data_IF_241110872174
#
_entry.id   IF_241110872174
#
_cell.length_a   1.000
_cell.length_b   1.000
_cell.length_c   1.000
_cell.angle_alpha   90.00
_cell.angle_beta   90.00
_cell.angle_gamma   90.00
#
_symmetry.space_group_name_H-M   'P 1'
#
loop_
_entity.id
_entity.type
_entity.pdbx_description
1 polymer ?
#
# COMPACT_ATOMS: atom_id res chain seq x y z
N UNK A 1 24.18 10.12 -32.40
CA UNK A 1 23.58 8.93 -32.83
C UNK A 1 23.53 7.68 -31.99
N UNK A 2 24.52 7.65 -31.47
CA UNK A 2 24.67 6.35 -30.76
C UNK A 2 24.23 6.55 -29.50
N UNK A 3 24.33 7.80 -28.64
CA UNK A 3 23.54 8.31 -26.98
C UNK A 3 22.10 7.40 -26.72
N UNK A 4 21.57 7.04 -27.72
CA UNK A 4 20.11 7.15 -27.21
C UNK A 4 19.67 5.39 -27.06
N UNK A 5 20.53 4.70 -27.75
CA UNK A 5 20.53 3.22 -27.98
C UNK A 5 21.27 2.80 -26.83
N UNK A 6 22.56 3.45 -25.70
CA UNK A 6 23.19 2.96 -25.43
C UNK A 6 22.29 2.25 -23.96
N UNK A 7 21.33 3.55 -23.04
CA UNK A 7 20.44 2.97 -22.08
C UNK A 7 20.09 1.87 -22.58
N UNK A 8 19.05 1.39 -23.61
CA UNK A 8 18.90 0.05 -23.55
C UNK A 8 19.40 -1.31 -24.00
N UNK A 9 21.18 -1.18 -24.38
CA UNK A 9 21.49 -1.73 -24.69
C UNK A 9 22.17 -2.36 -23.26
N UNK A 10 22.62 -1.61 -21.99
CA UNK A 10 22.65 -1.38 -20.65
C UNK A 10 21.75 -2.20 -20.05
N UNK A 11 20.64 -1.85 -20.38
CA UNK A 11 19.41 -2.66 -19.42
C UNK A 11 19.04 -4.06 -20.15
N UNK A 12 19.41 -4.50 -21.29
CA UNK A 12 19.18 -5.49 -22.06
C UNK A 12 20.99 -6.41 -21.41
N UNK A 13 21.78 -6.29 -21.51
CA UNK A 13 23.18 -6.61 -20.61
C UNK A 13 22.80 -7.01 -18.98
N UNK A 14 21.87 -6.23 -18.41
CA UNK A 14 21.57 -5.90 -17.04
C UNK A 14 21.06 -7.06 -16.57
N UNK A 15 20.17 -7.34 -17.66
CA UNK A 15 19.02 -8.38 -17.32
C UNK A 15 19.62 -9.21 -17.65
N UNK A 16 20.25 -9.63 -18.89
CA UNK A 16 21.06 -11.22 -19.65
C UNK A 16 21.89 -11.72 -18.23
N UNK A 17 23.26 -10.52 -17.68
CA UNK A 17 23.26 -11.10 -16.31
C UNK A 17 22.56 -11.61 -15.25
N UNK A 18 21.39 -10.77 -15.17
CA UNK A 18 20.55 -11.00 -14.02
C UNK A 18 19.99 -12.42 -14.26
N UNK A 19 19.61 -13.26 -15.44
CA UNK A 19 19.21 -14.44 -15.98
C UNK A 19 19.73 -15.56 -15.06
N UNK A 20 21.27 -15.47 -15.00
CA UNK A 20 21.65 -16.39 -14.74
C UNK A 20 21.67 -17.35 -13.04
N UNK A 21 21.02 -15.95 -12.34
CA UNK A 21 20.70 -16.54 -10.82
C UNK A 21 18.96 -16.26 -10.76
N UNK A 22 18.38 -15.11 -11.59
CA UNK A 22 16.89 -15.12 -10.98
C UNK A 22 16.15 -15.14 -12.73
N UNK A 23 15.62 -16.01 -13.17
CA UNK A 23 15.08 -16.13 -14.51
C UNK A 23 14.38 -15.32 -14.47
N UNK A 24 14.89 -14.31 -15.87
CA UNK A 24 14.08 -12.90 -16.63
C UNK A 24 12.79 -13.34 -16.74
N UNK A 25 11.82 -13.08 -16.77
CA UNK A 25 10.56 -13.49 -17.73
C UNK A 25 9.57 -12.39 -18.51
N UNK A 26 8.38 -12.85 -18.83
CA UNK A 26 7.77 -11.78 -19.90
C UNK A 26 6.52 -11.87 -19.07
N UNK A 27 6.04 -10.87 -18.39
CA UNK A 27 4.93 -10.17 -17.79
C UNK A 27 4.04 -8.89 -18.26
N UNK A 28 2.97 -9.53 -18.55
CA UNK A 28 1.52 -8.49 -18.81
C UNK A 28 0.48 -8.04 -17.61
N UNK A 29 0.25 -7.13 -17.34
CA UNK A 29 -1.07 -6.91 -16.50
C UNK A 29 -1.65 -5.80 -16.94
N UNK A 30 -2.68 -6.82 -17.60
CA UNK A 30 -4.36 -6.05 -18.28
C UNK A 30 -5.30 -6.08 -17.46
N UNK A 31 -5.98 -5.41 -16.75
CA UNK A 31 -7.10 -4.97 -15.87
C UNK A 31 -8.41 -4.56 -16.75
N UNK A 32 -9.93 -5.06 -16.31
CA UNK A 32 -10.89 -4.16 -16.75
C UNK A 32 -11.76 -4.14 -15.83
N UNK A 33 -13.00 -3.51 -16.23
CA UNK A 33 -13.98 -3.07 -15.08
C UNK A 33 -15.43 -3.22 -16.10
N UNK A 34 -16.49 -2.98 -15.69
CA UNK A 34 -17.74 -2.77 -16.28
C UNK A 34 -18.75 -2.12 -15.58
N UNK A 35 -19.84 -1.49 -16.11
CA UNK A 35 -20.99 -0.67 -15.93
C UNK A 35 -22.13 -0.79 -16.58
N UNK A 36 -23.18 -0.80 -15.75
CA UNK A 36 -25.09 -0.55 -16.56
C UNK A 36 -24.59 0.22 -17.58
N UNK A 37 -24.05 1.26 -17.06
CA UNK A 37 -24.38 2.29 -18.28
C UNK A 37 -22.85 2.94 -18.00
N UNK A 38 -22.75 3.88 -19.24
CA UNK A 38 -21.40 4.23 -19.36
C UNK A 38 -20.29 5.31 -18.41
N UNK A 39 -21.52 6.28 -17.77
CA UNK A 39 -20.95 7.02 -16.45
C UNK A 39 -20.96 6.02 -15.55
N UNK A 40 -21.31 4.94 -14.99
CA UNK A 40 -20.32 3.68 -13.91
C UNK A 40 -19.51 3.12 -14.31
N UNK A 41 -19.47 2.52 -15.75
CA UNK A 41 -18.29 2.35 -16.14
C UNK A 41 -17.01 3.20 -16.51
N UNK A 42 -16.98 4.53 -16.78
CA UNK A 42 -16.39 5.24 -16.77
C UNK A 42 -15.41 5.65 -15.29
N UNK A 43 -16.45 5.45 -14.21
CA UNK A 43 -15.97 5.94 -12.84
C UNK A 43 -15.33 4.54 -12.51
N UNK A 44 -15.99 3.12 -12.36
CA UNK A 44 -15.00 2.36 -12.11
C UNK A 44 -14.02 2.40 -12.82
N UNK A 45 -13.48 2.44 -14.05
CA UNK A 45 -12.93 2.46 -14.77
C UNK A 45 -11.55 3.87 -14.05
N UNK A 46 -12.20 4.65 -13.77
CA UNK A 46 -11.00 5.09 -12.84
C UNK A 46 -10.45 5.16 -11.28
N UNK A 47 -11.84 4.51 -10.42
CA UNK A 47 -11.13 4.01 -9.45
C UNK A 47 -10.36 2.38 -9.82
N UNK A 48 -10.22 1.90 -11.04
CA UNK A 48 -9.40 0.96 -10.98
C UNK A 48 -7.77 1.19 -11.22
N UNK A 49 -8.07 2.27 -11.99
CA UNK A 49 -6.69 3.00 -12.17
C UNK A 49 -5.92 3.52 -11.05
N UNK A 50 -7.02 4.00 -9.90
CA UNK A 50 -6.18 4.68 -9.11
C UNK A 50 -5.97 3.35 -8.35
N UNK A 51 -7.00 2.08 -8.16
CA UNK A 51 -6.34 1.25 -7.23
C UNK A 51 -5.16 0.78 -7.60
N UNK A 52 -4.36 0.46 -8.86
CA UNK A 52 -3.50 -0.58 -9.83
C UNK A 52 -1.95 0.98 -9.42
N UNK A 53 -2.25 2.25 -9.55
CA UNK A 53 -1.53 3.21 -9.20
C UNK A 53 -0.91 3.35 -8.10
N UNK A 54 -1.88 2.90 -6.72
CA UNK A 54 -1.72 3.31 -5.40
C UNK A 54 -0.64 1.72 -5.21
N UNK A 55 -0.76 0.66 -5.99
CA UNK A 55 -0.22 -0.52 -5.90
C UNK A 55 1.31 0.00 -6.05
N UNK A 56 1.97 0.29 -5.04
CA UNK A 56 3.57 0.82 -5.50
C UNK A 56 3.59 2.06 -6.33
N UNK A 57 4.60 1.64 -7.33
CA UNK A 57 5.28 2.62 -8.76
C UNK A 57 4.75 2.01 -9.34
N UNK A 58 3.28 2.31 -10.03
CA UNK A 58 2.84 1.51 -10.90
C UNK A 58 2.39 2.98 -12.11
N UNK A 59 2.42 2.89 -13.07
CA UNK A 59 1.66 3.78 -14.12
C UNK A 59 0.68 2.82 -14.85
N UNK A 60 -0.25 3.45 -14.98
CA UNK A 60 -1.28 2.47 -16.34
C UNK A 60 -1.64 3.39 -17.91
N UNK A 61 -1.87 3.06 -18.41
CA UNK A 61 -2.42 3.34 -19.95
C UNK A 61 -4.08 2.72 -20.28
N UNK A 62 -4.90 3.68 -20.47
CA UNK A 62 -5.94 3.02 -21.10
C UNK A 62 -5.75 3.53 -22.39
N UNK A 63 -5.03 3.58 -23.33
CA UNK A 63 -5.03 3.25 -24.84
C UNK A 63 -4.68 2.21 -25.36
N UNK A 64 -5.32 1.65 -25.79
CA UNK A 64 -5.07 0.38 -26.23
C UNK A 64 -5.12 0.51 -28.11
N UNK A 65 -4.27 -0.14 -28.58
CA UNK A 65 -4.46 0.04 -30.50
C UNK A 65 -5.75 -0.97 -30.84
N UNK A 66 -5.95 -2.17 -30.12
CA UNK A 66 -7.66 -2.40 -29.99
C UNK A 66 -7.69 -3.04 -28.90
N UNK A 67 -8.92 -1.95 -28.33
CA UNK A 67 -9.56 -2.18 -27.07
C UNK A 67 -10.17 -3.77 -27.03
N UNK A 68 -11.18 -4.48 -27.60
CA UNK A 68 -11.38 -5.48 -28.05
C UNK A 68 -10.45 -6.77 -27.47
N UNK A 69 -9.26 -6.79 -28.21
CA UNK A 69 -8.43 -7.31 -27.85
C UNK A 69 -8.06 -7.04 -26.66
N UNK A 70 -7.83 -5.87 -26.09
CA UNK A 70 -7.39 -5.49 -24.73
C UNK A 70 -8.37 -6.47 -23.64
N UNK A 71 -9.61 -6.20 -24.25
CA UNK A 71 -10.52 -6.44 -22.70
C UNK A 71 -11.13 -8.55 -23.25
N UNK A 72 -10.33 -9.26 -24.02
CA UNK A 72 -10.26 -10.36 -24.53
C UNK A 72 -9.37 -11.36 -23.59
N UNK A 73 -7.93 -10.41 -23.59
CA UNK A 73 -6.75 -10.69 -22.73
C UNK A 73 -7.07 -10.80 -21.35
N UNK A 74 -8.17 -10.14 -20.69
CA UNK A 74 -8.30 -10.44 -19.47
C UNK A 74 -9.46 -11.17 -18.95
N UNK A 75 -9.94 -12.02 -19.70
CA UNK A 75 -10.79 -13.62 -19.48
C UNK A 75 -9.44 -14.55 -19.78
N UNK A 76 -9.51 -15.13 -18.33
CA UNK A 76 -9.07 -16.19 -18.08
C UNK A 76 -9.25 -17.95 -19.59
N UNK A 77 -8.34 -17.59 -20.04
CA UNK A 77 -7.70 -18.94 -21.28
C UNK A 77 -8.65 -18.28 -22.53
N UNK A 78 -9.24 -17.20 -22.57
CA UNK A 78 -9.58 -16.40 -24.36
C UNK A 78 -8.19 -15.92 -24.55
N UNK A 79 -7.46 -15.93 -24.44
CA UNK A 79 -6.23 -15.44 -24.96
C UNK A 79 -4.98 -16.05 -24.82
N UNK A 80 -4.36 -16.19 -26.16
CA UNK A 80 -2.59 -16.93 -25.83
C UNK A 80 -2.21 -16.17 -25.86
N UNK A 81 -1.94 -14.68 -26.25
CA UNK A 81 -1.45 -13.49 -26.58
C UNK A 81 -1.50 -12.79 -24.84
N UNK A 82 -0.02 -12.18 -25.03
CA UNK A 82 0.31 -10.79 -23.54
C UNK A 82 -0.32 -9.91 -24.06
N UNK A 83 -0.44 -8.93 -22.91
CA UNK A 83 -1.16 -7.77 -23.09
C UNK A 83 0.20 -6.56 -24.05
N UNK A 84 -0.35 -5.66 -24.35
CA UNK A 84 0.44 -4.55 -25.23
C UNK A 84 1.72 -4.18 -25.41
N UNK A 85 2.04 -4.24 -23.82
CA UNK A 85 3.40 -3.31 -23.04
C UNK A 85 3.68 -4.32 -22.40
N UNK A 86 4.86 -5.37 -22.73
CA UNK A 86 5.30 -6.65 -22.16
C UNK A 86 6.51 -5.98 -20.95
N UNK A 87 6.46 -6.22 -20.16
CA UNK A 87 7.58 -6.18 -18.89
C UNK A 87 8.32 -6.94 -18.62
N UNK A 88 9.87 -7.19 -18.41
CA UNK A 88 11.04 -8.08 -18.53
C UNK A 88 11.07 -8.59 -17.13
N UNK A 89 10.55 -8.28 -15.67
CA UNK A 89 11.09 -8.57 -14.36
C UNK A 89 11.98 -9.75 -14.55
N UNK A 90 13.04 -10.00 -13.33
CA UNK A 90 13.41 -11.49 -13.03
C UNK A 90 12.63 -11.98 -11.90
N UNK A 91 12.28 -13.15 -11.82
CA UNK A 91 11.15 -13.94 -11.65
C UNK A 91 10.92 -13.83 -9.90
N UNK A 92 11.82 -13.35 -9.49
CA UNK A 92 11.72 -13.25 -8.14
C UNK A 92 10.88 -11.58 -7.89
N UNK A 93 11.22 -10.75 -8.51
CA UNK A 93 10.27 -9.96 -8.35
C UNK A 93 8.69 -9.21 -9.13
N UNK A 94 8.45 -10.43 -10.16
CA UNK A 94 7.26 -10.30 -11.18
C UNK A 94 6.74 -11.46 -9.71
N UNK A 95 6.68 -12.52 -8.97
CA UNK A 95 6.24 -12.72 -7.82
C UNK A 95 5.82 -11.81 -6.41
N UNK A 96 6.81 -10.90 -6.33
CA UNK A 96 6.55 -9.74 -5.94
C UNK A 96 5.61 -8.90 -6.03
N UNK A 97 5.95 -8.90 -7.25
CA UNK A 97 4.56 -7.91 -7.83
C UNK A 97 2.74 -8.54 -8.08
N UNK A 98 2.97 -9.89 -8.10
CA UNK A 98 1.57 -10.16 -7.86
C UNK A 98 0.60 -9.85 -6.96
N UNK A 99 -0.26 -9.90 -6.99
CA UNK A 99 -1.53 -9.16 -5.85
C UNK A 99 -2.11 -10.75 -5.42
N UNK A 100 -0.98 -11.52 -5.05
CA UNK A 100 -0.24 -12.57 -4.22
C UNK A 100 -0.46 -11.64 -2.27
N UNK A 101 0.09 -10.91 -2.50
CA UNK A 101 0.84 -10.18 -1.47
C UNK A 101 -0.32 -9.26 -0.63
N UNK A 102 -1.15 -9.49 0.39
CA UNK A 102 -1.27 -8.17 1.16
C UNK A 102 -0.62 -7.03 1.63
N UNK A 103 -1.08 -5.81 1.24
CA UNK A 103 -0.20 -4.92 2.30
C UNK A 103 0.59 -5.20 3.06
N UNK A 104 2.09 -5.07 3.41
CA UNK A 104 2.67 -5.42 4.53
C UNK A 104 2.94 -4.32 5.27
N UNK A 105 3.05 -4.44 6.60
CA UNK A 105 3.23 -3.29 7.79
C UNK A 105 4.45 -2.88 7.86
N UNK A 106 4.56 -1.28 7.20
CA UNK A 106 5.59 -0.60 7.35
C UNK A 106 6.96 -0.82 8.72
N UNK A 107 5.98 -1.30 9.81
CA UNK A 107 6.45 -1.62 11.02
C UNK A 107 7.69 -2.80 11.31
N UNK A 108 7.60 -3.96 10.12
CA UNK A 108 7.85 -5.02 9.98
C UNK A 108 8.73 -5.82 11.44
N UNK A 109 7.57 -5.99 12.17
CA UNK A 109 7.20 -6.44 13.41
C UNK A 109 7.87 -5.64 14.73
N UNK A 110 8.08 -4.63 14.12
CA UNK A 110 8.76 -3.54 15.54
C UNK A 110 7.67 -2.32 15.79
N UNK A 111 6.41 -2.95 15.49
CA UNK A 111 5.35 -2.06 16.62
C UNK A 111 5.29 -2.23 17.50
N UNK A 112 4.22 -1.37 18.56
CA UNK A 112 4.10 -1.56 19.71
C UNK A 112 2.52 -1.27 20.20
N UNK A 113 1.89 -1.13 18.91
CA UNK A 113 0.28 -1.52 18.97
C UNK A 113 -0.02 -2.44 17.66
N UNK A 114 -0.95 -3.38 18.83
CA UNK A 114 -1.76 -3.72 17.63
C UNK A 114 -3.22 -3.77 17.06
N UNK A 115 -3.53 -3.50 15.77
CA UNK A 115 -4.38 -2.65 15.68
C UNK A 115 -5.23 -4.16 14.17
N UNK A 116 -6.19 -3.91 13.55
CA UNK A 116 -7.43 -4.45 12.93
C UNK A 116 -7.11 -3.79 11.71
N UNK A 117 -7.31 -4.07 10.27
CA UNK A 117 -7.78 -3.77 9.08
C UNK A 117 -9.40 -4.15 9.03
N UNK A 118 -10.08 -3.49 8.13
CA UNK A 118 -11.17 -4.19 7.89
C UNK A 118 -11.36 -5.53 7.73
N UNK A 119 -10.52 -5.86 6.60
CA UNK A 119 -10.50 -7.64 6.77
C UNK A 119 -10.41 -8.46 7.82
N UNK A 120 -9.92 -8.12 9.13
CA UNK A 120 -9.84 -8.14 10.38
C UNK A 120 -8.44 -9.19 10.39
N UNK A 121 -7.56 -8.71 10.01
CA UNK A 121 -6.42 -9.39 9.74
C UNK A 121 -5.56 -8.03 10.64
N UNK A 122 -4.52 -8.63 11.51
CA UNK A 122 -3.31 -8.11 12.90
C UNK A 122 -2.85 -6.98 11.76
N UNK A 123 -2.58 -5.56 12.33
CA UNK A 123 -1.77 -4.93 11.88
C UNK A 123 -1.52 -3.76 12.63
N UNK A 124 -0.12 -4.21 12.82
CA UNK A 124 0.84 -3.65 13.96
C UNK A 124 1.14 -2.00 13.60
N UNK A 125 1.17 -1.30 14.57
CA UNK A 125 1.60 -0.05 14.62
C UNK A 125 2.93 0.53 15.79
N UNK A 126 3.55 1.77 14.78
CA UNK A 126 5.07 1.86 16.08
C UNK A 126 4.09 3.38 16.29
N UNK A 127 3.85 3.42 17.41
CA UNK A 127 3.75 4.77 17.71
C UNK A 127 5.22 5.14 18.84
N UNK A 128 5.42 6.38 18.59
CA UNK A 128 6.65 7.35 19.15
C UNK A 128 8.02 6.66 18.26
N UNK A 129 8.08 6.16 17.03
CA UNK A 129 8.87 5.00 16.41
C UNK A 129 9.72 6.08 15.41
N UNK A 130 10.79 6.38 15.65
CA UNK A 130 11.95 7.47 14.74
C UNK A 130 11.23 7.26 13.12
N UNK A 131 10.71 6.48 12.90
CA UNK A 131 9.77 6.55 11.69
C UNK A 131 8.45 6.80 11.36
N UNK A 132 7.78 7.77 12.07
CA UNK A 132 6.87 8.33 12.16
C UNK A 132 7.02 10.17 13.14
N UNK A 133 7.76 10.85 11.83
CA UNK A 133 7.58 12.28 12.72
C UNK A 133 7.13 12.57 13.22
N UNK A 134 5.38 12.82 12.99
CA UNK A 134 4.31 13.42 13.67
C UNK A 134 3.33 11.93 13.62
N UNK A 135 2.72 11.81 15.39
CA UNK A 135 1.19 11.25 14.85
C UNK A 135 0.21 12.00 15.64
N UNK A 136 -1.11 12.36 14.55
CA UNK A 136 -1.87 12.67 14.91
C UNK A 136 -3.26 12.32 14.36
N UNK A 137 -3.49 12.00 15.98
CA UNK A 137 -4.98 10.95 15.96
C UNK A 137 -6.56 11.76 16.23
N UNK A 138 -7.48 11.58 15.66
CA UNK A 138 -8.72 12.22 15.43
C UNK A 138 -10.09 10.78 15.73
N UNK A 139 -10.04 10.76 17.18
CA UNK A 139 -11.63 9.71 17.45
C UNK A 139 -12.99 10.32 17.52
N UNK A 140 -13.69 10.51 16.44
CA UNK A 140 -14.79 10.86 16.50
C UNK A 140 -16.33 9.69 16.61
N UNK A 141 -17.11 10.24 17.47
CA UNK A 141 -18.28 9.32 16.86
C UNK A 141 -19.18 8.99 18.27
N UNK A 142 -20.11 8.41 18.67
CA UNK A 142 -20.96 8.46 19.77
C UNK A 142 -20.55 8.18 21.40
N UNK A 143 -21.31 8.58 22.09
CA UNK A 143 -20.47 7.75 23.46
C UNK A 143 -20.54 6.30 23.75
N UNK A 144 -20.06 6.20 24.06
CA UNK A 144 -19.62 4.50 24.97
C UNK A 144 -19.18 3.58 23.76
N UNK A 145 -18.82 3.93 22.13
CA UNK A 145 -18.01 3.58 21.37
C UNK A 145 -16.32 3.22 21.61
N UNK A 146 -15.94 2.92 22.87
CA UNK A 146 -14.87 2.86 22.90
C UNK A 146 -13.64 4.35 22.68
N UNK A 147 -14.06 5.32 22.32
CA UNK A 147 -13.31 6.66 22.25
C UNK A 147 -12.02 6.83 23.26
N UNK A 148 -12.81 6.61 24.49
CA UNK A 148 -11.89 7.06 25.59
C UNK A 148 -10.48 6.21 25.75
N UNK A 149 -11.25 4.58 25.67
CA UNK A 149 -10.29 3.92 26.13
C UNK A 149 -8.61 3.84 24.54
N UNK A 150 -9.24 3.93 23.13
CA UNK A 150 -8.10 4.32 22.47
C UNK A 150 -7.90 5.39 22.62
N UNK A 151 -7.92 6.28 23.24
CA UNK A 151 -7.32 7.76 22.74
C UNK A 151 -6.25 7.69 24.13
N UNK A 152 -6.92 6.67 25.32
CA UNK A 152 -5.85 6.31 26.71
C UNK A 152 -4.98 5.68 26.32
N UNK A 153 -4.91 4.22 25.66
CA UNK A 153 -4.34 3.69 25.12
C UNK A 153 -3.11 4.14 24.02
N UNK A 154 -3.25 4.75 22.79
CA UNK A 154 -2.66 5.40 22.46
C UNK A 154 -1.29 5.97 22.65
N UNK A 155 -1.28 7.41 23.99
CA UNK A 155 -0.90 8.26 24.37
C UNK A 155 -0.39 7.51 25.61
N UNK A 156 -0.70 5.85 26.47
CA UNK A 156 0.05 5.19 27.11
C UNK A 156 1.21 4.58 26.68
N UNK A 157 0.85 3.94 25.29
CA UNK A 157 2.30 3.84 24.80
C UNK A 157 2.61 4.84 23.97
N UNK A 158 2.49 6.14 23.80
CA UNK A 158 3.46 6.81 23.41
C UNK A 158 4.46 7.27 24.49
N UNK A 159 3.67 7.09 26.04
CA UNK A 159 4.64 7.29 27.06
C UNK A 159 6.06 6.59 27.30
N UNK A 160 4.90 5.21 27.40
CA UNK A 160 5.60 3.66 27.94
C UNK A 160 7.15 3.47 26.88
N UNK A 161 6.77 3.85 25.33
CA UNK A 161 7.54 3.39 24.53
C UNK A 161 8.99 4.97 24.44
N UNK A 162 8.51 6.21 25.07
CA UNK A 162 9.84 6.92 25.45
C UNK A 162 10.57 6.81 26.37
N UNK A 163 11.73 6.43 25.51
CA UNK A 163 13.23 6.07 26.15
C UNK A 163 13.78 6.93 26.70
N UNK A 164 14.14 8.25 26.48
CA UNK A 164 15.02 9.37 26.81
C UNK A 164 14.28 10.54 27.38
N UNK A 165 13.28 11.22 26.76
CA UNK A 165 12.55 12.17 26.60
C UNK A 165 11.11 11.83 26.38
N UNK A 166 10.08 12.36 27.45
CA UNK A 166 8.46 12.34 27.11
C UNK A 166 8.09 12.75 25.77
N UNK A 167 7.46 12.48 24.59
CA UNK A 167 7.51 13.40 23.56
C UNK A 167 6.76 14.64 23.94
N UNK A 168 6.35 15.76 23.35
CA UNK A 168 5.68 16.52 23.22
C UNK A 168 3.91 16.04 22.98
N UNK A 169 2.88 16.26 24.18
CA UNK A 169 1.31 15.66 23.39
C UNK A 169 0.36 17.09 23.47
N UNK A 170 -0.14 17.09 22.85
CA UNK A 170 -1.56 17.97 22.87
C UNK A 170 -2.50 17.25 23.03
N UNK A 171 -2.98 17.59 24.18
CA UNK A 171 -5.11 17.21 24.15
C UNK A 171 -6.13 18.08 23.80
N UNK A 172 -6.78 17.54 23.43
CA UNK A 172 -7.93 18.29 22.83
C UNK A 172 -9.34 17.04 23.38
N UNK A 173 -9.51 17.31 24.42
CA UNK A 173 -11.06 16.12 24.44
C UNK A 173 -11.82 16.70 25.08
N UNK A 174 -13.20 16.62 25.02
CA UNK A 174 -14.62 16.85 25.51
C UNK A 174 -15.42 15.70 26.05
N UNK A 175 -14.08 15.53 27.54
CA UNK A 175 -14.48 14.29 28.69
C UNK A 175 -13.27 14.18 29.30
N UNK A 176 -13.19 13.01 30.11
CA UNK A 176 -12.37 12.29 31.00
C UNK A 176 -11.35 11.51 30.19
N UNK A 177 -11.41 11.39 28.89
CA UNK A 177 -10.06 9.85 28.24
C UNK A 177 -8.89 10.70 28.47
N UNK A 178 -8.38 11.71 28.77
CA UNK A 178 -6.82 11.82 29.22
C UNK A 178 -6.53 11.83 30.76
N UNK A 179 -7.57 11.56 31.77
CA UNK A 179 -7.70 11.30 33.04
C UNK A 179 -6.50 10.23 33.81
N UNK A 180 -6.73 8.85 32.83
CA UNK A 180 -5.52 8.07 32.97
C UNK A 180 -3.86 7.92 32.68
N UNK A 181 -3.94 8.82 31.72
CA UNK A 181 -2.45 9.40 31.31
C UNK A 181 -1.92 10.54 32.08
N UNK A 182 -2.87 11.44 32.23
CA UNK A 182 -2.22 12.04 33.84
C UNK A 182 -2.30 11.63 35.05
N UNK A 183 -2.95 11.15 35.30
CA UNK A 183 -2.60 10.16 36.55
C UNK A 183 -1.27 9.06 36.56
N UNK A 184 -1.00 8.35 35.30
CA UNK A 184 0.22 7.51 35.13
C UNK A 184 1.19 8.71 35.04
N UNK A 185 1.18 9.73 34.83
CA UNK A 185 2.22 10.77 34.63
C UNK A 185 2.90 10.70 36.61
N UNK A 186 2.21 11.11 37.29
CA UNK A 186 1.67 11.98 38.18
C UNK A 186 2.42 11.17 39.19
N UNK A 187 1.95 9.77 39.42
CA UNK A 187 2.18 8.85 40.32
C UNK A 187 3.92 8.50 39.79
#
# INVERSE_FOLDING_TARGET
FIGAVRPMYDAVMQLAATDDRDPVCVMTIVATTWGKNREICSRNQALLQSAIEGWGVCDTTTTFGDPRRAWVNTMTGASVGSGPVPLYPPLSHALSLLPLNRAGSVWRGKGNLMLHTEDGAAWETGLASSQQNKHTELAPGDPGLGKSVLINTLSEIQISSAQKNIPFIAYIDKGFSAQGLVQLIRD
#
